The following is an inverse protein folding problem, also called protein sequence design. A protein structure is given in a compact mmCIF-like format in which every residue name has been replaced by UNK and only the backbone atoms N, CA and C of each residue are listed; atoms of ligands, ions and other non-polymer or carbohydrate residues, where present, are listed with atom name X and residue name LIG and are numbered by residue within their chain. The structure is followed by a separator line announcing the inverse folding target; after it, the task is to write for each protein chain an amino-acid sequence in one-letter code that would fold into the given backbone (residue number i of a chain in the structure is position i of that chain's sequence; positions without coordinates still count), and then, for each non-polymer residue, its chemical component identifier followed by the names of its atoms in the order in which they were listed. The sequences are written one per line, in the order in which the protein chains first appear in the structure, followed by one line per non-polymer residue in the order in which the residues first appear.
data_IF_115136927764
#
_entry.id   IF_115136927764
#
_cell.length_a   1.000
_cell.length_b   1.000
_cell.length_c   1.000
_cell.angle_alpha   90.00
_cell.angle_beta   90.00
_cell.angle_gamma   90.00
#
_symmetry.space_group_name_H-M   'P 1'
#
loop_
_entity.id
_entity.type
_entity.pdbx_description
1 polymer ?
#
# COMPACT_ATOMS: atom_id res chain seq x y z
N UNK A 1 -14.65 -13.86 -8.80
CA UNK A 1 -14.59 -12.15 -8.81
C UNK A 1 -13.28 -11.61 -8.09
N UNK A 2 -12.64 -11.05 -8.96
CA UNK A 2 -11.39 -10.07 -8.22
C UNK A 2 -12.24 -9.06 -7.11
N UNK A 3 -11.77 -9.10 -6.08
CA UNK A 3 -11.79 -8.39 -5.10
C UNK A 3 -11.18 -6.88 -5.46
N UNK A 4 -12.14 -6.47 -5.27
CA UNK A 4 -12.20 -4.56 -5.63
C UNK A 4 -10.84 -4.23 -4.34
N UNK A 5 -9.87 -3.97 -5.32
CA UNK A 5 -8.25 -3.82 -4.28
C UNK A 5 -8.50 -2.06 -4.04
N UNK A 6 -9.50 -1.67 -2.92
CA UNK A 6 -9.43 -0.29 -2.51
C UNK A 6 -8.17 0.29 -2.64
N UNK A 7 -7.17 -0.24 -1.95
CA UNK A 7 -5.64 0.22 -1.65
C UNK A 7 -5.54 0.97 -3.31
N UNK A 8 -5.61 0.06 -3.95
CA UNK A 8 -5.43 0.22 -5.79
C UNK A 8 -5.77 1.35 -6.37
N UNK A 9 -6.84 1.39 -5.92
CA UNK A 9 -8.20 2.55 -6.13
C UNK A 9 -7.71 3.83 -5.23
N UNK A 10 -7.37 3.96 -4.20
CA UNK A 10 -6.85 4.81 -3.09
C UNK A 10 -5.41 5.35 -3.92
N UNK A 11 -4.87 4.73 -4.49
CA UNK A 11 -3.64 4.90 -4.78
C UNK A 11 -3.67 5.49 -6.15
N UNK A 12 -4.37 5.26 -7.35
CA UNK A 12 -4.61 5.39 -8.64
C UNK A 12 -5.14 6.98 -8.61
N UNK A 13 -6.16 7.18 -7.52
CA UNK A 13 -7.24 8.52 -7.09
C UNK A 13 -6.12 9.80 -6.41
N UNK A 14 -5.43 9.48 -5.72
CA UNK A 14 -4.32 10.00 -4.91
C UNK A 14 -2.95 10.58 -5.83
N UNK A 15 -2.82 9.63 -6.67
CA UNK A 15 -1.67 9.57 -7.69
C UNK A 15 -2.04 10.69 -8.76
N UNK A 16 -3.41 10.58 -9.23
CA UNK A 16 -3.55 11.35 -10.17
C UNK A 16 -3.90 12.70 -9.80
N UNK A 17 -4.49 13.32 -8.42
CA UNK A 17 -4.35 14.21 -7.82
C UNK A 17 -3.00 14.80 -7.15
N UNK A 18 -2.05 14.24 -6.81
CA UNK A 18 -1.00 14.50 -6.78
C UNK A 18 0.05 15.15 -7.90
N UNK A 19 -0.12 14.65 -8.97
CA UNK A 19 0.38 15.17 -10.06
C UNK A 19 1.61 14.05 -10.91
N UNK A 20 1.99 14.54 -12.01
CA UNK A 20 3.13 13.31 -12.87
C UNK A 20 4.52 12.73 -11.73
N UNK A 21 4.68 11.95 -11.65
CA UNK A 21 6.15 11.42 -10.69
C UNK A 21 5.42 10.89 -9.24
N UNK A 22 4.52 11.30 -8.74
CA UNK A 22 3.68 11.11 -7.29
C UNK A 22 3.18 9.52 -7.19
N UNK A 23 3.31 8.77 -8.13
CA UNK A 23 2.87 7.33 -7.82
C UNK A 23 3.35 6.66 -6.28
N UNK A 24 4.88 7.06 -6.58
CA UNK A 24 5.23 5.98 -5.32
C UNK A 24 4.73 7.14 -3.78
N UNK A 25 4.65 8.22 -3.77
CA UNK A 25 4.00 9.34 -2.77
C UNK A 25 2.99 8.88 -2.45
N UNK A 26 2.15 8.57 -3.20
CA UNK A 26 0.81 7.83 -3.31
C UNK A 26 0.54 6.41 -2.14
N UNK A 27 1.18 5.37 -3.22
CA UNK A 27 1.78 4.20 -2.50
C UNK A 27 2.24 4.47 -1.12
N UNK A 28 3.11 5.47 -0.96
CA UNK A 28 3.73 4.98 0.53
C UNK A 28 2.90 5.48 1.93
N UNK A 29 1.88 7.06 1.80
CA UNK A 29 0.94 7.13 1.94
C UNK A 29 -0.60 5.97 2.34
N UNK A 30 -0.92 5.72 0.79
CA UNK A 30 -1.64 4.64 1.76
C UNK A 30 -1.77 3.36 2.28
N UNK A 31 0.07 2.77 1.98
CA UNK A 31 0.50 1.70 2.80
C UNK A 31 0.62 2.14 4.35
N UNK A 32 0.89 3.93 4.72
CA UNK A 32 0.79 3.55 5.84
C UNK A 32 -0.62 3.64 6.51
N UNK A 33 -1.58 3.83 5.89
CA UNK A 33 -2.58 3.88 6.30
C UNK A 33 -3.19 2.27 6.63
N UNK A 34 -2.88 1.74 5.86
CA UNK A 34 -3.06 -0.22 5.67
C UNK A 34 -2.30 -0.54 6.90
N UNK A 35 -0.84 -0.02 7.03
CA UNK A 35 -0.52 -0.76 8.23
C UNK A 35 -1.27 -0.29 9.91
N UNK A 36 -1.49 0.80 9.82
CA UNK A 36 -2.31 1.25 11.05
C UNK A 36 -3.68 0.41 11.15
N UNK A 37 -4.66 0.84 9.91
CA UNK A 37 -6.11 0.40 9.77
C UNK A 37 -6.23 -0.82 9.51
N UNK A 38 -5.43 -1.79 8.95
CA UNK A 38 -5.43 -3.23 8.30
C UNK A 38 -6.36 -3.81 8.60
N UNK A 39 -7.18 -4.40 7.88
CA UNK A 39 -8.24 -5.61 8.56
C UNK A 39 -9.41 -4.66 9.74
N UNK A 40 -9.74 -3.56 9.02
CA UNK A 40 -10.49 -2.65 10.21
C UNK A 40 -11.55 -1.76 8.92
N UNK A 41 -13.00 -1.91 9.64
CA UNK A 41 -13.66 -0.83 9.24
C UNK A 41 -13.43 0.11 9.59
N UNK A 42 -13.64 1.48 8.86
CA UNK A 42 -13.32 2.75 9.12
C UNK A 42 -14.61 3.69 8.27
N UNK A 43 -14.48 4.71 8.90
CA UNK A 43 -15.51 5.79 7.89
C UNK A 43 -14.92 7.01 7.84
N UNK A 44 -15.04 7.75 6.84
CA UNK A 44 -14.35 9.02 6.50
C UNK A 44 -15.60 10.12 6.10
N UNK A 45 -15.88 10.65 7.14
CA UNK A 45 -17.09 11.72 6.05
C UNK A 45 -16.76 12.65 4.93
N UNK A 46 -17.38 12.81 3.88
CA UNK A 46 -17.47 13.02 2.56
C UNK A 46 -17.24 14.82 2.79
N UNK A 47 -17.58 15.43 3.84
CA UNK A 47 -17.24 16.47 3.71
C UNK A 47 -16.13 17.11 4.67
N UNK A 48 -15.66 18.26 4.45
CA UNK A 48 -14.53 18.83 5.67
C UNK A 48 -15.24 19.14 6.43
N UNK A 49 -16.43 19.56 6.81
CA UNK A 49 -17.04 20.27 7.62
C UNK A 49 -17.62 19.31 9.00
N UNK A 50 -17.44 18.08 8.47
CA UNK A 50 -17.97 17.13 9.66
C UNK A 50 -16.35 16.91 10.65
N UNK A 51 -16.44 17.13 12.14
CA UNK A 51 -15.40 16.55 12.66
C UNK A 51 -15.26 14.74 12.72
N UNK A 52 -14.33 14.79 12.87
CA UNK A 52 -14.10 13.11 12.78
C UNK A 52 -12.47 12.37 13.39
N UNK A 53 -12.45 11.95 14.31
CA UNK A 53 -11.57 11.58 14.61
C UNK A 53 -10.50 10.56 13.97
N UNK A 54 -11.17 9.70 12.88
CA UNK A 54 -10.78 8.68 12.49
C UNK A 54 -9.53 9.63 11.07
N UNK A 55 -10.47 10.94 10.59
CA UNK A 55 -10.11 11.75 9.61
C UNK A 55 -8.68 12.34 10.05
N UNK A 56 -8.98 13.02 11.58
CA UNK A 56 -7.46 13.05 12.14
C UNK A 56 -6.59 12.62 12.10
N UNK A 57 -6.69 11.20 12.62
CA UNK A 57 -5.98 9.83 12.35
C UNK A 57 -4.93 9.75 11.20
N UNK A 58 -5.94 9.84 10.07
CA UNK A 58 -5.69 9.45 9.02
C UNK A 58 -4.20 10.92 8.05
N UNK A 59 -4.62 11.92 8.53
CA UNK A 59 -4.27 13.20 8.38
C UNK A 59 -2.80 12.71 9.16
N UNK A 60 -3.00 12.50 9.96
CA UNK A 60 -1.36 11.99 11.16
C UNK A 60 -0.66 11.27 10.43
N UNK A 61 -1.20 9.79 10.16
CA UNK A 61 -0.15 8.96 9.43
C UNK A 61 0.43 9.37 8.07
N UNK A 62 -0.60 10.26 7.16
CA UNK A 62 -0.25 10.64 5.73
C UNK A 62 0.98 11.75 6.01
N UNK A 63 0.67 12.77 6.93
CA UNK A 63 1.38 13.61 6.83
C UNK A 63 3.50 12.67 7.54
N UNK A 64 2.64 12.02 8.21
CA UNK A 64 4.68 11.25 8.62
C UNK A 64 4.59 10.59 7.67
N UNK A 65 4.28 9.85 6.89
CA UNK A 65 4.83 9.26 5.57
C UNK A 65 5.02 10.18 4.99
N UNK A 66 4.71 11.14 4.30
CA UNK A 66 4.89 11.86 2.53
C UNK A 66 4.58 13.64 2.80
N UNK A 67 4.39 14.17 4.39
CA UNK A 67 4.39 15.09 4.28
C UNK A 67 3.53 15.78 4.51
N UNK A 68 2.86 17.16 5.00
CA UNK A 68 1.82 17.94 4.90
C UNK A 68 1.03 18.63 4.16
N UNK A 69 2.03 18.74 2.93
CA UNK A 69 1.18 19.35 2.10
C UNK A 69 1.03 18.12 1.27
N UNK A 70 1.48 16.87 0.52
CA UNK A 70 0.76 15.89 0.28
C UNK A 70 -0.50 15.09 0.83
N UNK A 71 -0.03 15.04 2.18
CA UNK A 71 -0.97 14.42 3.50
C UNK A 71 -2.21 15.42 3.13
N UNK A 72 -2.59 16.24 3.29
CA UNK A 72 -3.52 17.21 2.54
C UNK A 72 -4.30 17.03 1.57
N UNK A 73 -3.45 16.83 -0.02
CA UNK A 73 -4.33 16.32 -0.53
C UNK A 73 -4.80 14.98 -0.91
N UNK A 74 -4.19 14.14 -0.67
CA UNK A 74 -4.44 12.74 -0.38
C UNK A 74 -5.46 12.60 0.43
N UNK A 75 -5.57 13.34 1.74
CA UNK A 75 -7.09 13.09 2.74
C UNK A 75 -8.36 13.97 2.34
N UNK A 76 -7.91 15.29 1.27
CA UNK A 76 -9.31 15.45 0.49
C UNK A 76 -9.96 14.22 -0.47
N UNK A 77 -8.56 13.74 -1.60
CA UNK A 77 -9.27 12.55 -2.21
C UNK A 77 -10.34 11.54 -1.55
N UNK A 78 -9.19 11.05 -0.70
CA UNK A 78 -10.19 9.86 0.43
C UNK A 78 -11.65 10.60 0.96
N UNK A 79 -11.56 11.77 1.30
CA UNK A 79 -12.66 12.22 1.58
C UNK A 79 -14.03 12.51 0.59
N UNK A 80 -13.43 12.82 -0.59
CA UNK A 80 -14.34 13.10 -1.74
C UNK A 80 -15.00 12.21 -2.67
N UNK A 81 -14.21 11.24 -2.68
CA UNK A 81 -14.17 9.56 -3.20
C UNK A 81 -14.52 8.71 -2.36
N UNK A 82 -14.00 8.71 -1.43
CA UNK A 82 -14.06 7.26 -0.79
C UNK A 82 -15.28 7.58 0.34
N UNK A 83 -15.48 8.78 1.43
CA UNK A 83 -16.17 9.15 2.16
C UNK A 83 -17.60 8.97 2.18
N UNK A 84 -18.02 8.96 3.43
CA UNK A 84 -19.92 8.84 3.10
C UNK A 84 -20.05 7.74 3.49
N UNK A 85 -18.97 6.15 3.22
CA UNK A 85 -19.66 4.42 3.45
C UNK A 85 -18.59 4.21 4.07
N UNK A 86 -18.64 3.21 4.95
CA UNK A 86 -17.88 2.24 5.84
C UNK A 86 -17.31 1.45 4.79
N UNK A 87 -15.67 1.83 5.38
CA UNK A 87 -14.47 0.83 4.35
C UNK A 87 -13.78 0.35 4.98
N UNK A 88 -13.71 -0.77 4.72
CA UNK A 88 -12.65 -2.02 4.46
C UNK A 88 -11.54 -1.60 4.45
N UNK A 89 -10.16 -1.21 5.17
CA UNK A 89 -8.93 -1.29 4.66
C UNK A 89 -8.61 -2.54 4.51
N UNK A 90 -7.89 -3.11 3.60
CA UNK A 90 -7.25 -3.98 3.75
C UNK A 90 -5.96 -3.90 4.38
N UNK A 91 -5.37 -5.30 4.56
CA UNK A 91 -3.90 -5.35 5.10
C UNK A 91 -2.43 -4.72 4.45
N UNK A 92 -2.00 -4.52 5.13
CA UNK A 92 -0.24 -4.20 4.30
C UNK A 92 0.00 -5.21 3.62
N UNK A 93 -0.02 -6.75 4.09
CA UNK A 93 0.39 -7.35 3.24
C UNK A 93 -0.29 -7.83 2.00
N UNK A 94 -1.51 -7.98 2.05
CA UNK A 94 -2.55 -8.31 1.24
C UNK A 94 -2.20 -7.13 -0.18
N UNK A 95 -2.56 -6.16 0.13
CA UNK A 95 -2.85 -4.96 -0.52
C UNK A 95 -1.36 -4.51 -1.17
N UNK A 96 -0.27 -4.48 -0.56
CA UNK A 96 1.02 -4.51 -1.15
C UNK A 96 1.51 -5.66 -1.14
N UNK A 97 1.33 -6.75 -1.73
CA UNK A 97 1.82 -7.66 -1.78
C UNK A 97 3.04 -7.71 -2.74
N UNK A 98 3.21 -7.50 -4.04
CA UNK A 98 4.30 -7.20 -5.26
C UNK A 98 4.97 -6.28 -4.76
N UNK A 99 5.17 -5.24 -3.94
CA UNK A 99 5.67 -4.29 -3.47
C UNK A 99 6.89 -4.91 -2.43
N UNK A 100 6.42 -4.96 -1.62
CA UNK A 100 6.38 -6.01 -0.61
C UNK A 100 7.60 -7.10 -0.89
N UNK A 101 7.36 -8.02 -1.48
CA UNK A 101 7.66 -9.06 -2.52
C UNK A 101 9.01 -8.55 -2.71
N UNK A 102 8.89 -7.14 -3.61
CA UNK A 102 10.12 -6.70 -4.44
C UNK A 102 11.33 -6.17 -3.45
N UNK A 103 10.71 -5.44 -2.12
CA UNK A 103 11.55 -4.93 -1.45
C UNK A 103 12.15 -6.27 -0.26
N UNK A 104 11.32 -7.02 -0.77
CA UNK A 104 12.44 -8.10 0.28
C UNK A 104 13.13 -9.27 -0.53
N UNK A 105 12.84 -9.15 -1.69
CA UNK A 105 14.19 -9.62 -2.73
C UNK A 105 15.47 -9.06 -2.52
N UNK A 106 15.33 -7.37 -2.60
CA UNK A 106 16.69 -6.59 -2.76
C UNK A 106 17.13 -6.71 -1.41
N UNK A 107 16.43 -6.99 -0.13
CA UNK A 107 17.22 -6.77 1.42
C UNK A 107 17.36 -8.27 1.59
N UNK A 108 17.31 -9.03 1.40
CA UNK A 108 17.81 -10.54 1.74
C UNK A 108 18.03 -10.95 1.07
N UNK A 109 19.64 -11.51 1.48
CA UNK A 109 21.15 -11.47 1.07
C UNK A 109 21.33 -13.41 1.30
N UNK A 110 20.18 -14.21 2.00
CA UNK A 110 20.25 -15.63 1.83
C UNK A 110 20.64 -15.68 3.65
N UNK A 111 21.54 -14.87 4.06
CA UNK A 111 21.96 -14.84 5.91
C UNK A 111 20.94 -15.29 6.67
N UNK A 112 20.66 -15.95 7.94
CA UNK A 112 20.07 -15.92 8.90
C UNK A 112 20.09 -15.02 9.61
N UNK A 113 21.06 -13.99 9.70
CA UNK A 113 20.85 -12.62 10.14
C UNK A 113 19.73 -12.13 9.39
N UNK A 114 19.87 -11.65 8.13
CA UNK A 114 19.05 -10.99 7.19
C UNK A 114 17.08 -11.42 7.57
N UNK A 115 17.26 -12.90 7.64
CA UNK A 115 16.11 -13.46 7.97
C UNK A 115 15.60 -13.15 8.95
N UNK A 116 16.35 -13.19 10.21
CA UNK A 116 15.61 -12.79 11.34
C UNK A 116 15.17 -11.64 11.20
N UNK A 117 16.04 -10.49 10.94
CA UNK A 117 15.59 -8.96 10.66
C UNK A 117 14.59 -8.42 9.80
N UNK A 118 14.50 -9.16 8.58
CA UNK A 118 13.40 -9.32 8.10
C UNK A 118 11.85 -9.76 8.53
N UNK A 119 11.85 -10.38 9.11
CA UNK A 119 10.57 -11.00 9.87
C UNK A 119 10.20 -9.82 11.28
N UNK A 120 11.01 -9.51 11.99
CA UNK A 120 10.94 -8.40 12.57
C UNK A 120 10.83 -7.02 11.97
N UNK A 121 11.40 -6.64 10.35
CA UNK A 121 10.67 -5.68 10.14
C UNK A 121 9.27 -5.84 9.52
N UNK A 122 8.68 -6.37 8.98
CA UNK A 122 7.89 -6.93 8.58
C UNK A 122 6.58 -7.25 9.23
N UNK A 123 7.22 -7.86 10.47
CA UNK A 123 6.29 -8.48 11.41
C UNK A 123 5.77 -9.57 10.71
N UNK A 124 6.04 -11.01 9.81
CA UNK A 124 5.97 -11.69 9.71
C UNK A 124 6.63 -12.72 9.95
N UNK A 125 5.73 -14.32 9.56
CA UNK A 125 6.85 -15.31 9.75
C UNK A 125 7.81 -15.78 8.81
N UNK A 126 8.87 -16.13 8.94
CA UNK A 126 10.10 -16.79 7.70
C UNK A 126 8.83 -16.91 6.70
N UNK A 127 8.50 -18.32 6.75
CA UNK A 127 7.02 -18.95 6.16
C UNK A 127 7.07 -17.94 4.57
N UNK A 128 6.53 -16.90 5.33
CA UNK A 128 5.21 -15.42 4.68
C UNK A 128 6.63 -14.74 4.63
N UNK A 129 7.82 -14.48 4.50
CA UNK A 129 9.25 -14.01 4.03
C UNK A 129 9.48 -14.67 2.75
N UNK A 130 9.41 -16.11 3.24
CA UNK A 130 10.08 -16.98 1.89
C UNK A 130 9.36 -17.08 0.94
N UNK A 131 8.15 -16.70 0.79
CA UNK A 131 7.15 -17.22 -0.05
C UNK A 131 6.90 -15.05 -0.87
N UNK A 132 7.03 -14.66 -0.51
CA UNK A 132 7.10 -13.34 -1.32
C UNK A 132 8.21 -13.00 -1.28
N UNK A 133 9.65 -13.51 -0.95
CA UNK A 133 11.16 -13.52 -1.98
C UNK A 133 10.78 -14.43 -3.12
N UNK A 134 10.34 -15.56 -3.19
CA UNK A 134 9.86 -16.65 -4.63
C UNK A 134 8.68 -15.66 -5.43
N UNK A 135 7.76 -14.86 -4.70
CA UNK A 135 6.66 -14.46 -5.55
C UNK A 135 7.60 -13.18 -6.38
N UNK A 136 8.37 -12.58 -5.85
CA UNK A 136 9.14 -11.47 -5.95
C UNK A 136 10.41 -12.50 -7.41
N UNK A 137 11.11 -13.31 -7.34
CA UNK A 137 11.94 -14.00 -8.33
C UNK A 137 10.64 -14.50 -9.47
N UNK A 138 10.01 -14.96 -9.29
CA UNK A 138 8.60 -15.39 -10.26
C UNK A 138 8.51 -14.15 -11.05
N UNK A 139 7.73 -12.81 -10.57
CA UNK A 139 7.75 -11.69 -11.25
C UNK A 139 8.96 -11.04 -12.07
N UNK A 140 10.09 -11.86 -11.91
CA UNK A 140 11.49 -11.50 -12.47
C UNK A 140 11.46 -12.05 -13.84
N UNK A 141 11.27 -13.44 -13.24
CA UNK A 141 10.99 -14.16 -14.57
C UNK A 141 9.96 -13.98 -15.63
N UNK A 142 9.03 -13.62 -15.13
CA UNK A 142 7.60 -13.18 -16.14
C UNK A 142 8.14 -12.00 -16.91
N UNK A 143 8.66 -11.10 -16.64
CA UNK A 143 9.11 -9.78 -16.87
C UNK A 143 10.34 -9.60 -18.45
N UNK A 144 11.56 -11.09 -17.69
CA UNK A 144 12.61 -11.42 -18.43
C UNK A 144 11.98 -12.17 -19.64
N UNK A 145 10.69 -12.89 -19.64
CA UNK A 145 10.47 -13.82 -20.75
C UNK A 145 9.23 -13.30 -21.12
N UNK A 146 9.09 -12.06 -22.21
CA UNK A 146 7.56 -11.93 -22.53
C UNK A 146 7.18 -13.14 -23.42
N UNK A 147 5.96 -13.07 -23.43
CA UNK A 147 5.11 -14.12 -23.48
C UNK A 147 5.25 -14.17 -24.90
N UNK A 148 5.49 -16.13 -25.46
CA UNK A 148 5.45 -16.08 -26.81
C UNK A 148 4.45 -15.52 -27.91
N UNK A 149 3.35 -15.16 -27.29
CA UNK A 149 2.01 -14.74 -27.49
C UNK A 149 2.20 -13.56 -27.71
N UNK A 150 2.86 -12.29 -27.08
CA UNK A 150 2.92 -11.20 -27.07
C UNK A 150 3.40 -10.49 -28.36
N UNK A 151 4.17 -11.30 -29.16
CA UNK A 151 4.70 -11.02 -30.32
C UNK A 151 3.68 -11.44 -31.23
N UNK A 152 2.84 -11.94 -31.61
CA UNK A 152 1.62 -12.32 -32.74
C UNK A 152 0.96 -10.99 -32.65
#
# INVERSE_FOLDING_TARGET
MTELNLAAEMVSSCSLRLGRGEHETAVKGIRAICQYFGGQMVFLPKFKKEKSETAEEIRGLLADAVGDGAAETMLDVLMSQFGGVPLYIPKENRAFRDELAKEIREKYDGTKEMRGELCRIYNMSFSQIYRLYHRAIEMEHEQKQPSLFSDF
#
